data_IF_604318770042
#
_entry.id   IF_604318770042
#
_cell.length_a   1.000
_cell.length_b   1.000
_cell.length_c   1.000
_cell.angle_alpha   90.00
_cell.angle_beta   90.00
_cell.angle_gamma   90.00
#
_symmetry.space_group_name_H-M   'P 1'
#
loop_
_entity.id
_entity.type
_entity.pdbx_description
1 polymer ?
#
# COMPACT_ATOMS: atom_id res chain seq x y z
N UNK A 1 4.30 -6.28 -9.20
CA UNK A 1 4.51 -5.91 -7.68
C UNK A 1 4.60 -7.12 -6.47
N UNK A 2 5.46 -6.59 -5.36
CA UNK A 2 5.37 -7.75 -4.39
C UNK A 2 5.52 -6.91 -3.17
N UNK A 3 4.46 -7.42 -2.18
CA UNK A 3 4.34 -6.90 -0.84
C UNK A 3 4.35 -7.69 0.09
N UNK A 4 5.19 -7.34 0.89
CA UNK A 4 5.16 -8.39 2.57
C UNK A 4 5.21 -7.42 3.53
N UNK A 5 4.67 -8.23 4.77
CA UNK A 5 4.75 -7.88 6.20
C UNK A 5 6.21 -7.84 6.56
N UNK A 6 6.43 -6.82 7.33
CA UNK A 6 8.06 -6.79 7.82
C UNK A 6 7.99 -6.30 9.33
N UNK A 7 7.03 -6.13 9.68
CA UNK A 7 6.41 -5.79 11.02
C UNK A 7 4.95 -5.76 11.09
N UNK A 8 4.37 -6.77 12.70
CA UNK A 8 3.06 -6.49 12.66
C UNK A 8 3.07 -6.59 14.30
N UNK A 9 2.09 -5.93 15.16
CA UNK A 9 2.40 -5.71 16.78
C UNK A 9 2.42 -7.43 17.58
N UNK A 10 2.87 -7.83 18.03
CA UNK A 10 2.59 -9.25 18.12
C UNK A 10 1.40 -10.26 19.13
N UNK A 11 0.95 -9.30 19.35
CA UNK A 11 -0.67 -9.87 19.82
C UNK A 11 -1.38 -8.71 19.45
N UNK A 12 -1.46 -8.01 17.93
CA UNK A 12 -2.73 -6.94 17.77
C UNK A 12 -3.73 -7.07 18.97
N UNK A 13 -4.55 -8.63 18.58
CA UNK A 13 -6.49 -9.13 19.15
C UNK A 13 -5.80 -8.56 20.69
N UNK A 14 -4.65 -8.90 21.67
CA UNK A 14 -4.54 -8.48 22.88
C UNK A 14 -4.44 -7.45 23.25
N UNK A 15 -3.95 -6.11 22.35
CA UNK A 15 -3.81 -4.98 22.41
C UNK A 15 -5.07 -4.19 22.34
N UNK A 16 -5.67 -4.59 20.97
CA UNK A 16 -6.92 -4.16 21.24
C UNK A 16 -8.12 -4.34 22.14
N UNK A 17 -7.92 -5.85 22.59
CA UNK A 17 -8.84 -5.49 23.64
C UNK A 17 -8.58 -4.93 25.28
N UNK A 18 -7.55 -5.02 25.37
CA UNK A 18 -6.81 -4.34 26.91
C UNK A 18 -6.75 -2.30 26.75
N UNK A 19 -7.38 -1.89 25.17
CA UNK A 19 -7.33 -0.63 25.06
C UNK A 19 -8.86 -0.55 24.99
N UNK A 20 -9.19 -0.82 24.49
CA UNK A 20 -11.06 -1.07 24.63
C UNK A 20 -11.60 -1.26 26.03
N UNK A 21 -11.31 -2.23 26.56
CA UNK A 21 -11.86 -2.63 27.92
C UNK A 21 -11.27 -1.37 29.16
N UNK A 22 -10.09 -1.30 28.81
CA UNK A 22 -9.45 -0.10 29.73
C UNK A 22 -11.05 1.24 30.29
N UNK A 23 -10.85 1.69 29.08
CA UNK A 23 -12.19 2.68 29.11
C UNK A 23 -13.17 2.56 29.96
N UNK A 24 -13.74 1.25 29.99
CA UNK A 24 -14.78 0.37 31.26
C UNK A 24 -14.51 -0.23 32.20
N UNK A 25 -12.95 -0.33 32.34
CA UNK A 25 -12.49 -0.60 33.81
C UNK A 25 -12.77 -2.29 33.74
N UNK A 26 -12.73 -2.92 32.72
CA UNK A 26 -13.76 -4.36 32.34
C UNK A 26 -12.43 -5.33 32.19
N UNK A 27 -10.89 -5.05 32.39
CA UNK A 27 -9.96 -6.02 31.83
C UNK A 27 -9.83 -7.13 32.24
N UNK A 28 -10.66 -7.37 33.41
CA UNK A 28 -10.64 -8.65 34.28
C UNK A 28 -11.62 -9.82 33.19
N UNK A 29 -12.16 -9.38 32.00
CA UNK A 29 -13.64 -10.03 31.29
C UNK A 29 -12.68 -10.15 30.25
N UNK A 30 -11.10 -9.87 30.17
CA UNK A 30 -11.08 -10.46 28.71
C UNK A 30 -10.32 -11.75 28.90
N UNK A 31 -10.69 -12.80 28.05
CA UNK A 31 -10.51 -14.75 27.46
C UNK A 31 -9.95 -14.21 26.05
N UNK A 32 -9.25 -15.67 25.68
CA UNK A 32 -8.83 -15.78 24.76
C UNK A 32 -9.93 -15.93 23.81
N UNK A 33 -10.68 -16.61 23.80
CA UNK A 33 -12.25 -17.23 23.21
C UNK A 33 -12.92 -16.21 22.78
N UNK A 34 -13.33 -14.88 23.51
CA UNK A 34 -14.20 -14.05 23.16
C UNK A 34 -13.38 -12.80 22.58
N UNK A 35 -11.84 -13.13 22.61
CA UNK A 35 -11.15 -11.55 22.18
C UNK A 35 -11.85 -11.68 20.71
N UNK A 36 -12.06 -12.19 19.86
CA UNK A 36 -12.97 -11.61 17.80
C UNK A 36 -13.56 -11.56 18.54
N UNK A 37 -15.46 -12.03 18.87
CA UNK A 37 -16.58 -11.33 18.89
C UNK A 37 -16.50 -9.70 19.57
N UNK A 38 -15.18 -9.96 20.53
CA UNK A 38 -15.71 -8.57 21.30
C UNK A 38 -15.09 -7.58 20.60
N UNK A 39 -14.06 -7.72 19.50
CA UNK A 39 -13.92 -7.05 18.18
C UNK A 39 -14.77 -6.98 17.42
N UNK A 40 -15.36 -8.03 16.91
CA UNK A 40 -16.55 -7.33 16.17
C UNK A 40 -17.64 -6.76 16.62
N UNK A 41 -17.67 -6.61 18.05
CA UNK A 41 -18.79 -5.97 18.49
C UNK A 41 -18.26 -4.38 17.99
N UNK A 42 -16.93 -3.94 18.06
CA UNK A 42 -16.69 -2.83 18.36
C UNK A 42 -16.24 -2.34 17.02
N UNK A 43 -16.11 -3.26 15.91
CA UNK A 43 -15.94 -2.79 14.67
C UNK A 43 -17.68 -2.68 14.30
N UNK A 44 -18.97 -3.12 14.73
CA UNK A 44 -19.73 -3.15 14.58
C UNK A 44 -20.95 -2.15 14.97
N UNK A 45 -20.16 -1.69 16.33
CA UNK A 45 -20.49 -0.24 16.81
C UNK A 45 -20.08 0.61 16.65
N UNK A 46 -18.65 0.96 15.55
CA UNK A 46 -18.17 2.58 15.32
C UNK A 46 -17.05 2.54 16.42
N UNK A 47 -16.67 1.87 17.59
CA UNK A 47 -15.91 2.31 18.57
C UNK A 47 -14.47 1.67 17.79
N UNK A 48 -13.88 2.37 16.87
CA UNK A 48 -12.57 1.85 16.14
C UNK A 48 -11.25 2.48 16.48
N UNK A 49 -11.47 3.30 17.82
CA UNK A 49 -10.28 4.00 18.58
C UNK A 49 -9.06 2.74 18.97
N UNK A 50 -9.77 1.88 19.56
CA UNK A 50 -8.97 0.67 19.80
C UNK A 50 -8.23 -0.07 18.84
N UNK A 51 -8.39 -0.01 17.84
CA UNK A 51 -7.64 -0.72 16.66
C UNK A 51 -6.47 -0.08 16.16
N UNK A 52 -6.14 1.46 17.03
CA UNK A 52 -5.31 1.92 16.69
C UNK A 52 -3.77 1.38 17.46
N UNK A 53 -4.20 0.54 18.43
CA UNK A 53 -3.66 -0.16 19.55
C UNK A 53 -2.36 -1.30 18.59
N UNK A 54 -2.80 -1.44 17.74
CA UNK A 54 -1.84 -2.40 17.20
C UNK A 54 -1.88 -1.68 16.00
N UNK A 55 -0.89 -2.08 15.23
CA UNK A 55 0.48 -1.86 13.78
C UNK A 55 0.57 -2.52 12.64
N UNK A 56 0.77 -2.24 11.28
CA UNK A 56 1.21 -3.33 10.76
C UNK A 56 2.27 -2.49 9.90
N UNK A 57 3.32 -2.98 9.60
CA UNK A 57 4.01 -2.59 8.61
C UNK A 57 4.21 -3.53 7.10
N UNK A 58 4.25 -2.81 6.21
CA UNK A 58 4.28 -3.24 4.68
C UNK A 58 5.66 -2.86 4.07
N UNK A 59 6.29 -3.63 3.45
CA UNK A 59 7.63 -3.48 2.36
C UNK A 59 6.53 -3.90 0.96
N UNK A 60 6.76 -2.53 0.15
CA UNK A 60 5.91 -2.98 -0.98
C UNK A 60 7.13 -2.25 -2.29
N UNK A 61 7.03 -3.84 -3.03
CA UNK A 61 8.00 -3.25 -4.39
C UNK A 61 7.29 -3.28 -5.52
N UNK A 62 7.45 -2.46 -6.61
CA UNK A 62 7.53 -2.79 -7.97
C UNK A 62 6.02 -2.00 -8.57
N UNK A 63 5.39 -1.23 -7.65
CA UNK A 63 4.74 -0.40 -8.19
C UNK A 63 5.01 1.03 -8.83
N UNK A 64 3.97 1.60 -9.29
CA UNK A 64 4.02 2.68 -10.57
C UNK A 64 4.08 3.91 -9.34
N UNK A 65 5.16 5.62 -9.74
CA UNK A 65 4.56 6.19 -9.07
C UNK A 65 3.48 6.69 -9.22
N UNK A 66 2.61 6.64 -10.26
CA UNK A 66 0.87 6.99 -9.96
C UNK A 66 0.06 5.95 -8.95
N UNK A 67 0.49 4.55 -8.56
CA UNK A 67 -0.09 3.92 -7.64
C UNK A 67 0.75 4.61 -6.04
N UNK A 68 1.33 4.72 -5.69
CA UNK A 68 1.96 5.63 -5.06
C UNK A 68 1.58 6.81 -4.62
N UNK A 69 1.59 7.78 -5.38
CA UNK A 69 0.80 8.83 -5.21
C UNK A 69 -0.83 8.77 -4.41
N UNK A 70 -1.35 8.04 -4.91
CA UNK A 70 -2.74 7.25 -4.26
C UNK A 70 -2.32 6.85 -3.03
N UNK A 71 -1.65 6.00 -2.63
CA UNK A 71 -1.33 5.46 -1.27
C UNK A 71 -0.87 6.32 -0.40
N UNK A 72 0.10 7.34 -0.42
CA UNK A 72 0.27 8.34 0.71
C UNK A 72 -0.70 9.44 1.03
N UNK A 73 -1.51 9.26 -0.12
CA UNK A 73 -2.78 10.26 0.47
C UNK A 73 -3.94 9.96 1.66
N UNK A 74 -3.53 8.59 2.11
CA UNK A 74 -4.12 7.96 3.07
C UNK A 74 -3.43 8.29 4.70
N UNK A 75 -3.90 9.09 5.72
CA UNK A 75 -3.67 9.21 6.32
C UNK A 75 -4.24 8.72 7.97
N UNK A 76 -4.13 8.17 8.86
CA UNK A 76 -2.82 8.66 9.37
C UNK A 76 -1.89 7.06 9.19
N UNK A 77 -0.67 7.31 8.59
CA UNK A 77 0.18 6.24 8.29
C UNK A 77 1.35 7.34 8.22
N UNK A 78 2.59 6.21 7.85
CA UNK A 78 4.00 6.58 7.77
C UNK A 78 4.69 6.06 6.44
N UNK A 79 5.42 6.58 5.74
CA UNK A 79 5.87 6.31 4.73
C UNK A 79 7.71 6.69 4.80
N UNK A 80 8.16 5.46 3.90
CA UNK A 80 9.31 5.82 3.16
C UNK A 80 9.89 5.13 1.88
N UNK A 81 9.57 6.02 0.76
CA UNK A 81 9.62 5.51 -0.25
C UNK A 81 10.78 6.18 -0.83
N UNK A 82 11.16 5.11 -1.97
CA UNK A 82 12.71 5.43 -2.82
C UNK A 82 12.25 6.65 -3.37
N UNK A 83 13.98 7.14 -3.28
CA UNK A 83 13.92 8.79 -3.78
C UNK A 83 14.33 8.79 -4.80
N UNK A 84 13.38 9.39 -6.27
CA UNK A 84 14.67 10.01 -7.24
C UNK A 84 15.86 11.16 -7.45
N UNK A 85 16.01 11.67 -6.56
CA UNK A 85 17.02 12.55 -6.56
C UNK A 85 18.33 11.82 -5.79
N UNK A 86 17.99 10.52 -5.46
CA UNK A 86 19.60 9.70 -5.35
C UNK A 86 19.70 8.68 -5.74
N UNK A 87 18.67 7.79 -5.97
CA UNK A 87 18.77 6.46 -6.90
C UNK A 87 18.42 6.70 -8.21
N UNK A 88 19.37 5.86 -9.33
CA UNK A 88 19.68 6.45 -10.40
C UNK A 88 18.34 5.53 -11.00
N UNK A 89 17.78 6.26 -11.90
CA UNK A 89 16.62 5.72 -12.72
C UNK A 89 16.51 4.53 -13.87
N UNK A 90 18.19 4.82 -15.02
CA UNK A 90 18.00 4.50 -16.23
C UNK A 90 17.56 3.22 -15.93
N UNK A 91 18.19 2.64 -15.06
CA UNK A 91 18.12 0.93 -15.47
C UNK A 91 16.74 -0.08 -14.56
N UNK A 92 15.92 1.72 -13.94
CA UNK A 92 14.70 0.94 -13.14
C UNK A 92 13.40 0.45 -14.46
N UNK A 93 13.08 -0.29 -13.98
CA UNK A 93 11.80 -0.99 -14.45
C UNK A 93 9.94 0.21 -14.58
N UNK A 94 9.12 -0.15 -15.13
CA UNK A 94 7.80 0.16 -15.11
C UNK A 94 6.65 -0.97 -15.02
N UNK A 95 5.65 0.33 -14.66
CA UNK A 95 4.43 -0.94 -14.54
C UNK A 95 3.37 -0.36 -15.81
N UNK A 96 3.58 -1.74 -16.48
CA UNK A 96 2.52 -1.79 -17.86
C UNK A 96 1.15 -1.74 -17.03
N UNK A 97 0.28 -0.57 -17.87
CA UNK A 97 -1.30 -1.02 -17.52
C UNK A 97 -1.57 -2.21 -18.11
N UNK A 98 -2.54 -3.09 -17.57
CA UNK A 98 -3.37 -3.83 -18.17
C UNK A 98 -4.12 -4.02 -19.70
N UNK A 99 -4.37 -2.72 -19.82
CA UNK A 99 -4.92 -2.07 -21.18
C UNK A 99 -4.01 -1.87 -22.23
N UNK A 100 -2.84 -1.63 -22.27
CA UNK A 100 -1.41 -1.37 -22.26
C UNK A 100 -0.29 -2.13 -23.01
N UNK A 101 -1.30 -3.93 -21.95
CA UNK A 101 -0.19 -4.89 -22.24
C UNK A 101 0.34 -5.18 -23.63
N UNK A 102 1.29 -5.47 -24.34
CA UNK A 102 1.81 -6.33 -25.14
C UNK A 102 1.59 -7.61 -25.68
N UNK A 103 1.68 -8.24 -24.56
CA UNK A 103 1.64 -9.51 -24.28
C UNK A 103 0.07 -10.23 -24.59
N UNK A 104 -0.75 -9.06 -24.38
CA UNK A 104 -2.46 -9.20 -24.00
C UNK A 104 -3.09 -8.64 -25.69
N UNK A 105 -2.19 -7.59 -25.66
CA UNK A 105 -3.08 -6.47 -26.93
C UNK A 105 -1.71 -5.84 -28.02
N UNK A 106 -2.05 -6.62 -28.84
CA UNK A 106 -0.94 -7.16 -30.06
C UNK A 106 -1.33 -5.68 -30.66
N UNK A 107 -1.48 -4.16 -30.44
CA UNK A 107 -2.06 -3.11 -30.71
C UNK A 107 -1.42 -2.09 -30.80
N UNK A 108 -1.68 -1.36 -31.74
CA UNK A 108 -1.13 0.31 -31.85
C UNK A 108 -1.18 1.13 -30.29
N UNK A 109 -1.43 0.86 -29.44
CA UNK A 109 -1.48 1.50 -28.18
C UNK A 109 -0.29 1.04 -27.23
N UNK A 110 -0.24 -0.06 -27.60
CA UNK A 110 0.83 -0.74 -26.36
C UNK A 110 2.01 -0.42 -27.16
N UNK A 111 2.48 -0.10 -28.61
CA UNK A 111 3.55 0.30 -29.30
C UNK A 111 3.81 2.07 -28.83
N UNK A 112 2.77 2.60 -28.87
CA UNK A 112 2.94 4.34 -28.30
C UNK A 112 3.17 4.51 -26.67
N UNK A 113 2.44 3.22 -26.29
CA UNK A 113 2.97 2.94 -24.13
C UNK A 113 4.65 3.07 -24.70
N UNK A 114 4.97 2.13 -25.17
CA UNK A 114 6.22 1.52 -25.21
C UNK A 114 7.31 2.70 -25.39
N UNK A 115 7.13 3.17 -26.81
CA UNK A 115 7.64 4.25 -27.67
C UNK A 115 7.89 5.21 -26.51
N UNK A 116 7.12 6.05 -25.98
CA UNK A 116 7.04 7.05 -24.93
C UNK A 116 7.73 6.81 -23.88
N UNK A 117 8.08 5.50 -23.35
CA UNK A 117 8.68 4.60 -22.08
C UNK A 117 10.22 5.04 -22.83
N UNK A 118 10.47 4.82 -23.75
CA UNK A 118 11.91 4.48 -23.84
C UNK A 118 12.50 6.09 -24.71
N UNK A 119 11.97 7.04 -24.90
CA UNK A 119 11.96 8.12 -25.57
C UNK A 119 12.07 9.41 -23.98
N UNK A 120 11.40 8.93 -22.92
CA UNK A 120 11.63 9.33 -21.43
C UNK A 120 12.50 8.54 -20.91
N UNK A 121 13.05 7.81 -20.97
CA UNK A 121 14.64 6.58 -20.17
C UNK A 121 15.65 7.53 -21.10
N UNK A 122 15.48 8.00 -22.32
CA UNK A 122 16.41 8.23 -23.44
C UNK A 122 16.94 9.54 -22.87
N UNK A 123 15.40 10.66 -23.21
CA UNK A 123 16.22 11.89 -22.42
C UNK A 123 16.60 12.02 -21.11
N UNK A 124 16.24 10.92 -20.02
CA UNK A 124 16.73 11.09 -18.68
C UNK A 124 17.84 10.97 -18.61
N UNK A 125 18.74 9.55 -19.73
CA UNK A 125 19.78 9.30 -19.71
C UNK A 125 20.70 10.33 -19.94
N UNK A 126 20.52 11.15 -21.53
CA UNK A 126 20.85 12.08 -22.25
C UNK A 126 21.01 13.44 -21.01
N UNK A 127 20.47 13.68 -20.34
CA UNK A 127 20.16 14.89 -19.45
C UNK A 127 21.83 14.33 -18.33
N UNK A 128 21.33 13.17 -17.95
CA UNK A 128 22.56 13.08 -16.53
C UNK A 128 23.65 13.23 -17.34
N UNK A 129 23.81 12.51 -18.38
CA UNK A 129 25.00 12.61 -19.38
C UNK A 129 25.77 13.82 -19.55
N UNK A 130 24.40 15.39 -19.38
CA UNK A 130 25.04 16.02 -19.86
C UNK A 130 24.84 17.21 -18.48
N UNK A 131 25.24 16.17 -17.49
CA UNK A 131 25.37 16.65 -15.72
C UNK A 131 24.46 17.49 -14.86
N UNK A 132 23.27 17.13 -15.96
CA UNK A 132 21.86 17.58 -14.84
C UNK A 132 21.98 16.86 -13.86
N UNK A 133 21.38 17.42 -12.75
CA UNK A 133 21.53 16.49 -11.43
C UNK A 133 20.10 15.34 -11.47
N UNK A 134 20.59 14.48 -10.75
CA UNK A 134 19.14 13.26 -10.87
C UNK A 134 17.84 13.62 -10.54
N UNK A 135 17.99 14.84 -9.19
CA UNK A 135 16.57 15.69 -9.25
C UNK A 135 15.74 16.93 -10.10
N UNK A 136 16.65 17.10 -11.10
CA UNK A 136 15.71 17.76 -11.94
C UNK A 136 15.66 16.77 -13.12
N UNK A 137 16.84 16.10 -13.43
CA UNK A 137 16.15 14.72 -14.78
C UNK A 137 15.46 13.95 -14.84
N UNK A 138 14.97 13.99 -13.10
CA UNK A 138 13.71 12.85 -13.05
C UNK A 138 12.43 13.26 -13.44
N UNK A 139 12.40 14.77 -13.98
CA UNK A 139 11.01 15.63 -14.40
C UNK A 139 10.79 15.12 -16.14
N UNK A 140 11.36 14.19 -16.64
CA UNK A 140 11.38 13.77 -18.11
C UNK A 140 10.58 12.45 -17.39
N UNK A 141 10.70 11.66 -16.09
CA UNK A 141 10.32 10.53 -16.47
C UNK A 141 8.69 10.49 -16.19
N UNK A 142 8.34 9.33 -16.63
CA UNK A 142 6.53 8.67 -16.78
C UNK A 142 6.22 8.57 -15.38
N UNK A 143 5.07 8.51 -14.91
CA UNK A 143 4.28 7.88 -13.56
C UNK A 143 4.13 6.51 -13.60
N UNK A 144 4.50 5.96 -14.70
CA UNK A 144 4.30 4.44 -14.58
C UNK A 144 5.90 4.08 -13.81
N UNK A 145 7.19 4.99 -13.71
CA UNK A 145 8.42 4.39 -13.14
C UNK A 145 8.27 3.72 -12.10
N UNK A 146 8.74 2.67 -12.02
CA UNK A 146 8.46 1.37 -10.52
C UNK A 146 9.45 2.28 -9.21
N UNK A 147 8.34 2.19 -8.37
CA UNK A 147 9.07 2.97 -7.39
C UNK A 147 9.19 1.05 -5.54
N UNK A 148 9.50 1.70 -5.42
CA UNK A 148 9.49 0.79 -3.81
C UNK A 148 9.16 1.84 -2.59
N UNK A 149 8.63 1.46 -1.60
CA UNK A 149 7.69 2.04 -0.57
C UNK A 149 7.64 1.42 0.48
N UNK A 150 8.06 1.78 1.86
CA UNK A 150 7.75 0.94 3.32
C UNK A 150 6.45 1.88 3.77
N UNK A 151 4.91 1.25 4.12
CA UNK A 151 4.51 1.75 4.93
C UNK A 151 4.41 1.39 5.98
N UNK A 152 3.95 2.22 7.26
CA UNK A 152 3.37 1.55 8.28
C UNK A 152 1.84 2.01 8.83
N UNK A 153 0.47 1.11 8.96
CA UNK A 153 -0.27 2.05 9.75
C UNK A 153 -1.04 0.94 11.04
N UNK A 154 -1.30 2.14 11.62
CA UNK A 154 -2.68 1.36 12.11
C UNK A 154 -3.93 0.74 12.26
N UNK A 155 -4.60 -0.47 12.38
CA UNK A 155 -5.21 -1.25 11.95
C UNK A 155 -6.56 -0.45 11.49
N UNK A 156 -6.64 0.80 12.64
CA UNK A 156 -7.96 1.81 11.93
C UNK A 156 -7.55 2.42 10.50
N UNK A 157 -6.31 2.79 10.35
CA UNK A 157 -6.39 3.58 9.27
C UNK A 157 -6.72 2.38 8.09
N UNK A 158 -5.79 1.32 8.29
CA UNK A 158 -4.98 0.30 7.30
C UNK A 158 -7.27 0.15 6.77
N UNK A 159 -8.09 -0.04 7.76
CA UNK A 159 -9.45 -0.26 7.22
C UNK A 159 -10.08 1.05 6.55
N UNK A 160 -9.73 1.63 6.73
CA UNK A 160 -9.89 3.03 6.17
C UNK A 160 -9.31 3.20 4.21
N UNK A 161 -8.04 2.49 4.43
CA UNK A 161 -7.48 2.44 3.16
C UNK A 161 -8.35 0.83 2.31
N UNK A 162 -8.18 -0.15 3.16
CA UNK A 162 -8.98 -1.07 2.94
C UNK A 162 -10.47 -0.70 2.31
N UNK A 163 -11.25 0.03 2.77
CA UNK A 163 -12.89 0.49 2.49
C UNK A 163 -12.49 1.45 1.10
N UNK A 164 -11.67 2.02 1.18
CA UNK A 164 -11.70 2.71 -0.53
C UNK A 164 -11.02 2.04 -1.15
N UNK A 165 -10.44 1.45 -1.15
CA UNK A 165 -9.45 0.89 -1.99
C UNK A 165 -9.74 -0.62 -2.88
N UNK A 166 -10.31 -1.00 -2.27
CA UNK A 166 -11.43 -2.88 -2.25
C UNK A 166 -12.41 -2.27 -3.15
N UNK A 167 -12.84 -0.95 -3.03
CA UNK A 167 -14.12 -0.66 -4.15
C UNK A 167 -13.86 -1.05 -5.43
N UNK A 168 -14.64 -1.29 -6.43
CA UNK A 168 -14.42 -1.95 -8.04
C UNK A 168 -14.27 -0.54 -8.75
N UNK A 169 -14.83 0.88 -8.33
CA UNK A 169 -13.91 2.71 -8.74
C UNK A 169 -12.67 2.45 -8.57
N UNK A 170 -12.36 1.93 -7.76
CA UNK A 170 -10.35 2.29 -7.43
C UNK A 170 -10.06 1.77 -8.65
N UNK A 171 -8.83 2.85 -8.76
CA UNK A 171 -7.65 2.50 -9.72
C UNK A 171 -7.33 0.87 -9.86
N UNK A 172 -7.30 0.45 -11.02
CA UNK A 172 -6.91 -1.09 -10.75
C UNK A 172 -5.56 -1.58 -9.86
N UNK A 173 -4.43 -0.86 -10.26
CA UNK A 173 -2.74 -1.11 -9.35
C UNK A 173 -2.98 -0.84 -7.58
N UNK A 174 -3.97 0.08 -7.37
CA UNK A 174 -4.47 0.77 -5.88
C UNK A 174 -5.01 -0.46 -5.59
N UNK A 175 -6.40 -0.99 -6.15
CA UNK A 175 -7.13 -2.36 -5.62
C UNK A 175 -6.65 -3.45 -5.47
N UNK A 176 -5.93 -3.78 -6.65
CA UNK A 176 -4.68 -4.87 -6.44
C UNK A 176 -4.01 -5.03 -5.23
N UNK A 177 -2.84 -3.72 -4.70
CA UNK A 177 -2.25 -3.45 -4.09
C UNK A 177 -2.96 -3.95 -2.19
N UNK A 178 -4.12 -3.26 -2.83
CA UNK A 178 -5.16 -3.20 -1.23
C UNK A 178 -5.42 -4.93 -1.08
N UNK A 179 -6.07 -5.46 -2.32
CA UNK A 179 -5.80 -7.16 -2.23
C UNK A 179 -4.54 -7.67 -1.32
N UNK A 180 -3.73 -7.42 -1.88
CA UNK A 180 -2.51 -8.66 -1.21
C UNK A 180 -2.28 -7.89 -0.06
N UNK A 181 -2.71 -6.60 0.27
CA UNK A 181 -2.33 -6.52 1.88
C UNK A 181 -3.43 -7.18 2.77
N UNK A 182 -4.64 -7.08 1.91
CA UNK A 182 -5.48 -7.76 2.78
C UNK A 182 -5.50 -8.90 3.27
N UNK A 183 -5.54 -9.93 2.09
CA UNK A 183 -4.60 -11.36 2.18
C UNK A 183 -3.65 -11.74 3.71
N UNK A 184 -2.54 -11.05 2.84
CA UNK A 184 -1.33 -10.57 3.85
C UNK A 184 -1.83 -10.96 5.38
N UNK A 185 -2.81 -9.89 6.56
CA UNK A 185 -3.53 -9.77 6.70
C UNK A 185 -4.12 -11.26 7.38
N UNK A 186 -5.12 -11.65 6.37
CA UNK A 186 -6.08 -12.87 6.92
C UNK A 186 -4.88 -14.01 7.11
N UNK A 187 -3.48 -13.87 6.08
CA UNK A 187 -2.22 -14.99 6.65
C UNK A 187 -2.06 -15.29 7.83
N UNK A 188 -1.88 -14.03 8.47
CA UNK A 188 -1.38 -13.61 10.05
C UNK A 188 -2.66 -13.90 10.75
N UNK A 189 -3.63 -14.65 10.44
CA UNK A 189 -4.77 -14.65 11.44
C UNK A 189 -5.56 -13.31 12.12
N UNK A 190 -5.24 -12.34 11.23
CA UNK A 190 -6.26 -10.97 12.00
C UNK A 190 -7.27 -10.69 11.04
N UNK A 191 -7.86 -12.03 10.37
CA UNK A 191 -8.99 -11.55 9.47
C UNK A 191 -10.18 -10.70 10.10
N UNK A 192 -10.32 -11.17 11.41
CA UNK A 192 -11.46 -10.60 12.17
C UNK A 192 -11.53 -8.56 11.99
N UNK A 193 -10.25 -8.40 11.98
CA UNK A 193 -9.93 -6.44 11.62
C UNK A 193 -10.93 -5.96 10.38
N UNK A 194 -10.64 -6.77 9.68
CA UNK A 194 -11.24 -6.52 7.75
C UNK A 194 -12.31 -7.29 7.50
N UNK A 195 -12.87 -7.99 8.21
CA UNK A 195 -13.42 -9.20 7.57
C UNK A 195 -15.00 -8.72 6.88
N UNK A 196 -15.71 -7.40 7.64
CA UNK A 196 -16.46 -6.66 6.83
C UNK A 196 -16.58 -5.87 5.90
N UNK A 197 -14.99 -5.84 5.52
CA UNK A 197 -14.44 -4.91 4.20
C UNK A 197 -14.30 -5.78 2.72
N UNK A 198 -14.73 -7.49 3.13
CA UNK A 198 -13.97 -8.84 2.15
C UNK A 198 -15.24 -8.52 1.04
#
# INVERSE_FOLDING_TARGET
>A
MQVEIIDITSDSLFNINIAARTCYNSRDKYTLEKREDFIRGLIKSGHETPLEFADVTFDIKGISRSCSHQLVRHRIASYCQMSQRYVNQETNNYVIPPSLDYNKNDDEKSIIFENAIQNCRQAYKELLSLGVAKEDARYVLPEAMFTNIVVKFNFRSLRNFLKLRLDKHAQWEIRELAKKMADLVIKKGLKVLIEDLL
#
